data_IF_740881661392
#
_entry.id   IF_740881661392
#
_cell.length_a   1.000
_cell.length_b   1.000
_cell.length_c   1.000
_cell.angle_alpha   90.00
_cell.angle_beta   90.00
_cell.angle_gamma   90.00
#
_symmetry.space_group_name_H-M   'P 1'
#
loop_
_entity.id
_entity.type
_entity.pdbx_description
1 polymer ?
#
# COMPACT_ATOMS: atom_id res chain seq x y z
N UNK A 1 -17.62 6.26 6.57
CA UNK A 1 -17.16 6.04 5.37
C UNK A 1 -16.01 6.05 5.31
N UNK A 2 -15.37 5.34 4.45
CA UNK A 2 -13.70 5.47 4.53
C UNK A 2 -13.00 6.32 3.41
N UNK A 3 -12.34 6.89 3.95
CA UNK A 3 -11.58 7.94 2.79
C UNK A 3 -9.96 7.40 2.35
N UNK A 4 -10.29 7.49 1.45
CA UNK A 4 -8.64 7.12 0.76
C UNK A 4 -7.60 7.60 0.81
N UNK A 5 -6.50 7.55 1.33
CA UNK A 5 -5.57 8.70 1.05
C UNK A 5 -4.02 7.88 0.46
N UNK A 6 -2.70 8.79 -0.15
CA UNK A 6 -2.29 8.28 -0.87
C UNK A 6 -0.53 8.48 -0.35
N UNK A 7 0.38 7.75 -0.96
CA UNK A 7 1.80 7.91 -0.84
C UNK A 7 2.50 8.52 -2.17
N UNK A 8 3.43 9.00 -1.76
CA UNK A 8 4.61 9.69 -3.32
C UNK A 8 4.87 8.18 -3.85
N UNK A 9 4.82 7.27 -3.02
CA UNK A 9 5.15 5.88 -3.45
C UNK A 9 4.56 4.77 -3.76
N UNK A 10 3.08 5.57 -4.54
CA UNK A 10 1.93 4.99 -4.91
C UNK A 10 1.43 3.87 -4.39
N UNK A 11 1.63 4.21 -2.44
CA UNK A 11 0.80 3.05 -1.80
C UNK A 11 -0.47 4.07 -1.31
N UNK A 12 -2.00 2.96 -1.30
CA UNK A 12 -2.97 3.40 -0.75
C UNK A 12 -3.10 3.49 0.71
N UNK A 13 -3.92 3.84 1.23
CA UNK A 13 -4.33 3.97 2.45
C UNK A 13 -5.76 4.25 2.78
N UNK A 14 -6.89 3.19 3.84
CA UNK A 14 -7.98 2.81 3.81
C UNK A 14 -7.91 2.63 5.22
N UNK A 15 -8.98 4.16 5.94
CA UNK A 15 -8.75 3.59 7.41
C UNK A 15 -10.41 3.26 7.97
N UNK A 16 -9.99 1.77 8.47
CA UNK A 16 -10.97 0.82 9.05
C UNK A 16 -12.41 1.71 10.54
N UNK A 17 -13.24 0.94 10.58
CA UNK A 17 -13.77 1.39 11.44
C UNK A 17 -13.13 1.39 12.89
N UNK A 18 -12.31 0.16 12.99
CA UNK A 18 -11.91 -0.27 14.07
C UNK A 18 -10.54 0.67 14.33
N UNK A 19 -9.90 1.67 13.52
CA UNK A 19 -9.21 2.63 13.60
C UNK A 19 -8.03 2.01 12.88
N UNK A 20 -8.22 0.56 12.20
CA UNK A 20 -6.71 0.19 11.83
C UNK A 20 -6.52 0.74 10.10
N UNK A 21 -5.64 0.72 9.49
CA UNK A 21 -5.23 1.47 7.98
C UNK A 21 -5.14 0.39 7.24
N UNK A 22 -5.65 0.06 6.63
CA UNK A 22 -5.67 -0.78 5.60
C UNK A 22 -4.43 -0.25 4.00
N UNK A 23 -3.15 -0.98 3.98
CA UNK A 23 -2.24 -0.38 3.02
C UNK A 23 -1.98 -1.54 1.60
N UNK A 24 -2.16 -0.96 0.41
CA UNK A 24 -2.26 -1.49 -0.64
C UNK A 24 -1.05 -0.66 -1.88
N UNK A 25 -0.88 -1.52 -3.02
CA UNK A 25 -0.29 -0.16 -3.87
C UNK A 25 -1.48 0.27 -4.85
N UNK A 26 -1.34 1.51 -5.52
CA UNK A 26 -2.45 1.49 -6.21
C UNK A 26 -2.50 0.87 -7.63
N UNK A 27 -3.56 1.18 -8.69
CA UNK A 27 -3.86 0.80 -10.05
C UNK A 27 -2.10 1.45 -10.59
N UNK A 28 -1.98 2.39 -10.49
CA UNK A 28 -0.77 2.74 -11.44
C UNK A 28 0.10 2.29 -10.79
N UNK A 29 0.60 1.98 -9.53
CA UNK A 29 2.08 1.10 -9.32
C UNK A 29 2.20 -0.10 -9.76
N UNK A 30 0.80 -1.11 -9.80
CA UNK A 30 1.17 -2.26 -10.37
C UNK A 30 0.79 -2.85 -11.59
N UNK A 31 0.14 -1.52 -12.49
CA UNK A 31 0.56 -1.41 -13.87
C UNK A 31 2.21 -1.03 -14.17
N UNK A 32 3.17 -0.59 -13.66
CA UNK A 32 4.10 -0.02 -13.88
C UNK A 32 5.30 -1.39 -13.51
N UNK A 33 4.87 -1.93 -12.25
CA UNK A 33 5.50 -3.28 -11.82
C UNK A 33 4.96 -4.47 -13.23
N UNK A 34 4.08 -4.61 -13.42
CA UNK A 34 3.47 -5.95 -14.78
C UNK A 34 3.14 -6.85 -13.85
N UNK A 35 3.09 -8.37 -14.40
CA UNK A 35 2.75 -9.31 -14.26
C UNK A 35 2.97 -9.70 -12.05
N UNK A 36 2.70 -9.58 -11.14
CA UNK A 36 3.43 -9.77 -10.02
C UNK A 36 3.02 -11.51 -9.64
N UNK A 37 4.46 -11.95 -9.58
CA UNK A 37 4.44 -13.38 -8.87
C UNK A 37 4.77 -13.84 -7.66
N UNK A 38 4.97 -12.59 -6.77
CA UNK A 38 5.54 -13.14 -5.12
C UNK A 38 5.07 -12.15 -4.48
N UNK A 39 4.73 -12.50 -3.47
CA UNK A 39 4.81 -11.03 -2.59
C UNK A 39 5.19 -11.49 -0.70
N UNK A 40 6.28 -10.75 -0.48
CA UNK A 40 6.10 -10.91 0.60
C UNK A 40 5.88 -10.07 1.59
N UNK A 41 5.02 -10.73 2.68
CA UNK A 41 4.44 -10.00 3.84
C UNK A 41 4.67 -9.54 4.86
N UNK A 42 4.32 -8.68 5.20
CA UNK A 42 5.83 -8.36 6.70
C UNK A 42 5.22 -8.61 8.10
N UNK A 43 6.16 -9.01 8.95
CA UNK A 43 5.83 -9.21 10.43
C UNK A 43 5.11 -8.45 10.94
N UNK A 44 4.16 -9.31 12.18
CA UNK A 44 3.25 -8.41 13.00
C UNK A 44 4.23 -7.54 14.08
N UNK A 45 4.43 -6.44 13.76
CA UNK A 45 5.61 -5.95 14.65
C UNK A 45 5.51 -4.33 14.33
N UNK A 46 6.12 -3.21 15.28
CA UNK A 46 5.98 -2.05 14.80
C UNK A 46 7.22 -1.62 13.66
N UNK A 47 6.74 -0.69 12.65
CA UNK A 47 7.73 -0.34 12.26
C UNK A 47 7.59 1.24 11.60
N UNK A 48 8.80 1.80 11.17
CA UNK A 48 8.75 2.98 11.60
C UNK A 48 8.43 3.52 9.88
N UNK A 49 7.82 5.02 10.01
CA UNK A 49 7.89 5.43 8.60
C UNK A 49 8.93 5.32 8.03
N UNK A 50 8.72 4.80 6.35
CA UNK A 50 9.78 4.53 5.94
C UNK A 50 10.48 3.59 5.50
N UNK A 51 10.63 2.46 6.76
CA UNK A 51 10.95 1.25 6.73
C UNK A 51 9.78 0.60 5.54
N UNK A 52 10.92 -0.87 5.06
CA UNK A 52 10.43 -1.66 4.22
C UNK A 52 9.85 -2.39 5.01
N UNK A 53 8.09 -2.75 4.52
CA UNK A 53 7.59 -4.00 5.18
C UNK A 53 7.46 -4.70 4.62
N UNK A 54 6.57 -4.64 2.89
CA UNK A 54 6.64 -5.67 2.43
C UNK A 54 7.34 -5.55 0.69
N UNK A 55 7.69 -6.93 0.36
CA UNK A 55 8.23 -6.55 -1.32
C UNK A 55 7.30 -7.23 -1.79
N UNK A 56 7.31 -6.94 -3.08
CA UNK A 56 6.27 -7.15 -4.28
C UNK A 56 7.43 -8.09 -5.82
N UNK A 57 7.62 -8.89 -6.05
CA UNK A 57 8.31 -9.03 -6.66
C UNK A 57 6.89 -9.33 -8.23
N UNK A 58 7.26 -8.82 -9.65
CA UNK A 58 7.06 -9.22 -10.76
C UNK A 58 7.97 -9.95 -11.35
N UNK A 59 7.46 -9.94 -13.17
CA UNK A 59 8.22 -10.77 -14.05
C UNK A 59 9.38 -10.08 -14.43
N UNK A 60 9.29 -8.27 -14.07
CA UNK A 60 10.45 -7.96 -14.29
C UNK A 60 11.18 -6.77 -13.59
N UNK A 61 10.88 -7.09 -12.38
CA UNK A 61 11.30 -6.02 -11.48
C UNK A 61 10.79 -6.86 -9.96
N UNK A 62 11.92 -5.80 -9.08
CA UNK A 62 11.18 -5.96 -7.58
C UNK A 62 11.20 -5.21 -7.18
N UNK A 63 10.05 -4.56 -5.70
CA UNK A 63 10.00 -3.07 -5.37
C UNK A 63 9.92 -3.31 -3.82
N UNK A 64 10.06 -2.37 -2.84
CA UNK A 64 9.58 -2.32 -1.91
C UNK A 64 8.27 -1.64 -1.45
N UNK A 65 7.26 -1.95 -0.22
CA UNK A 65 6.17 -1.51 -0.29
C UNK A 65 6.57 -1.15 1.71
N UNK A 66 6.44 0.36 1.58
CA UNK A 66 6.73 1.13 2.79
C UNK A 66 6.12 1.43 3.61
N UNK A 67 5.82 1.56 4.79
CA UNK A 67 5.67 2.05 5.77
C UNK A 67 4.76 3.73 5.63
N UNK A 68 3.79 3.91 5.50
CA UNK A 68 3.22 5.72 5.07
C UNK A 68 3.95 6.37 6.10
N UNK A 69 3.30 5.53 7.50
CA UNK A 69 3.93 6.38 8.71
C UNK A 69 3.92 4.90 10.02
N UNK A 70 4.72 5.81 11.31
CA UNK A 70 4.56 5.12 12.27
C UNK A 70 3.80 4.19 12.60
N UNK A 71 3.87 3.20 12.88
CA UNK A 71 3.18 1.97 13.36
C UNK A 71 3.00 0.48 13.53
N UNK A 72 1.96 0.09 13.85
CA UNK A 72 1.98 -1.50 14.43
C UNK A 72 1.41 -1.96 12.97
N UNK A 73 1.80 -2.65 12.38
CA UNK A 73 1.40 -4.23 11.31
C UNK A 73 0.63 -5.04 12.41
N UNK A 74 -0.59 -5.00 12.57
CA UNK A 74 -1.13 -6.12 13.74
C UNK A 74 -2.36 -7.02 12.20
N UNK A 75 -2.16 -7.25 11.37
CA UNK A 75 -2.86 -8.06 9.99
C UNK A 75 -2.05 -8.04 8.74
N UNK A 76 -1.75 -9.14 7.93
CA UNK A 76 -1.50 -9.14 6.70
C UNK A 76 -2.49 -9.89 5.62
N UNK A 77 -2.54 -9.84 4.51
CA UNK A 77 -3.46 -10.12 4.01
C UNK A 77 -2.99 -11.52 3.46
N UNK A 78 -3.57 -13.11 3.39
CA UNK A 78 -2.69 -14.18 3.73
C UNK A 78 -3.22 -14.63 1.92
N UNK A 79 -4.02 -14.38 1.54
CA UNK A 79 -4.33 -14.70 -0.14
C UNK A 79 -2.96 -14.36 -0.87
N UNK A 80 -2.61 -13.26 -0.73
CA UNK A 80 -1.61 -12.84 -1.67
C UNK A 80 -0.11 -14.11 -1.45
N UNK A 81 -0.28 -14.91 -0.52
CA UNK A 81 0.43 -16.17 -0.26
C UNK A 81 0.20 -16.78 -1.32
N UNK A 82 -0.84 -17.31 -1.80
CA UNK A 82 -1.54 -18.07 -2.78
C UNK A 82 -1.29 -17.86 -3.71
N UNK A 83 -1.96 -16.76 -3.91
CA UNK A 83 -2.53 -15.89 -5.22
C UNK A 83 -1.73 -14.35 -5.18
N UNK A 84 -0.47 -14.09 -5.47
CA UNK A 84 0.08 -13.01 -5.61
C UNK A 84 -0.36 -12.01 -7.09
N UNK A 85 -1.01 -12.61 -7.44
CA UNK A 85 -1.84 -12.09 -8.86
C UNK A 85 -3.11 -11.10 -8.79
N UNK A 86 -3.19 -11.46 -7.28
CA UNK A 86 -4.77 -10.36 -7.03
C UNK A 86 -3.94 -9.13 -6.48
N UNK A 87 -2.59 -8.98 -6.59
CA UNK A 87 -2.46 -7.55 -6.74
C UNK A 87 -3.08 -7.09 -7.80
N UNK A 88 -2.34 -7.66 -9.29
CA UNK A 88 -2.68 -7.08 -10.36
C UNK A 88 -4.22 -7.15 -10.95
N UNK A 89 -5.37 -7.95 -10.14
CA UNK A 89 -6.59 -7.93 -10.42
C UNK A 89 -6.95 -7.33 -9.75
N UNK A 90 -7.13 -6.79 -8.23
CA UNK A 90 -7.85 -6.45 -7.77
C UNK A 90 -6.63 -5.13 -6.72
N UNK A 91 -6.07 -4.29 -7.05
CA UNK A 91 -5.03 -3.81 -6.63
C UNK A 91 -5.17 -2.76 -5.15
N UNK A 92 -6.59 -2.45 -5.25
CA UNK A 92 -7.33 -1.19 -4.27
C UNK A 92 -8.39 -2.01 -3.53
N UNK A 93 -8.53 -3.53 -3.57
CA UNK A 93 -9.37 -3.99 -3.21
C UNK A 93 -9.00 -5.15 -2.72
N UNK A 94 -9.11 -6.49 -3.03
CA UNK A 94 -8.55 -7.83 -2.22
C UNK A 94 -7.21 -7.93 -2.26
N UNK A 95 -6.35 -7.03 -3.46
CA UNK A 95 -4.84 -7.48 -3.23
C UNK A 95 -4.19 -6.21 -2.46
N UNK A 96 -4.93 -6.03 -1.10
CA UNK A 96 -4.28 -5.02 -0.43
C UNK A 96 -3.43 -6.23 1.01
N UNK A 97 -2.28 -5.50 1.27
CA UNK A 97 -1.03 -5.63 1.77
C UNK A 97 -0.96 -6.25 3.60
N UNK A 98 -1.28 -4.86 3.75
CA UNK A 98 -1.55 -5.50 5.68
C UNK A 98 -1.85 -3.88 5.96
N UNK A 99 -2.54 -4.32 7.75
CA UNK A 99 -3.41 -3.44 8.14
C UNK A 99 -2.40 -2.85 9.30
N UNK A 100 -2.10 -2.00 9.41
CA UNK A 100 -1.57 -1.36 10.78
C UNK A 100 -2.28 -0.15 11.45
N UNK A 101 -2.00 0.04 13.07
CA UNK A 101 -2.42 1.14 13.83
C UNK A 101 -0.98 1.74 13.49
N UNK A 102 -1.81 3.64 12.87
CA UNK A 102 -0.70 4.32 12.98
C UNK A 102 -0.27 5.16 14.79
N UNK A 103 0.82 5.31 15.07
CA UNK A 103 1.11 5.94 16.22
C UNK A 103 0.32 7.14 15.81
N UNK A 104 0.04 7.69 14.95
CA UNK A 104 -0.35 8.92 15.25
C UNK A 104 -1.70 9.07 14.50
N UNK A 105 -2.67 8.82 14.46
CA UNK A 105 -3.91 8.84 13.62
C UNK A 105 -3.97 10.12 12.57
N UNK A 106 -4.01 11.14 13.16
CA UNK A 106 -4.44 12.44 12.75
C UNK A 106 -3.41 12.75 11.87
N UNK A 107 -2.31 12.06 11.14
CA UNK A 107 -1.28 11.83 10.25
C UNK A 107 -1.62 11.12 9.04
N UNK A 108 -2.72 10.33 9.22
CA UNK A 108 -3.24 9.91 7.34
C UNK A 108 -4.01 10.68 7.23
N UNK A 109 -4.53 11.96 7.42
CA UNK A 109 -4.99 12.75 7.08
C UNK A 109 -4.32 13.89 6.61
N UNK A 110 -2.83 13.78 6.74
CA UNK A 110 -2.27 14.57 6.10
C UNK A 110 -1.30 14.17 4.66
N UNK A 111 -2.01 13.11 4.85
CA UNK A 111 -1.32 12.42 3.59
C UNK A 111 -1.49 13.02 2.50
N UNK A 112 -1.73 12.67 0.84
CA UNK A 112 -2.20 12.84 -0.26
C UNK A 112 -3.71 12.48 -0.71
N UNK A 113 -4.43 13.38 -0.83
CA UNK A 113 -5.95 12.71 -0.80
C UNK A 113 -6.02 12.40 -2.45
N UNK A 114 -6.97 12.08 -3.17
CA UNK A 114 -7.22 11.32 -4.12
C UNK A 114 -6.77 12.66 -5.96
N UNK A 115 -7.61 14.09 -5.07
CA UNK A 115 -6.88 15.24 -5.99
C UNK A 115 -5.62 15.26 -6.07
N UNK A 116 -5.00 15.14 -4.89
CA UNK A 116 -3.01 15.52 -4.75
C UNK A 116 -2.33 13.96 -5.61
N UNK A 117 -3.05 13.26 -5.46
CA UNK A 117 -2.43 12.04 -5.94
C UNK A 117 -2.56 11.86 -7.41
N UNK A 118 -4.17 12.07 -8.01
CA UNK A 118 -4.48 12.63 -9.82
C UNK A 118 -3.08 13.09 -10.02
N UNK A 119 -2.80 14.34 -9.59
CA UNK A 119 -2.14 15.91 -10.29
C UNK A 119 -0.33 14.91 -9.69
N UNK A 120 -0.11 13.76 -8.76
CA UNK A 120 1.40 13.34 -8.96
C UNK A 120 1.56 12.16 -9.95
N UNK A 121 0.67 11.83 -10.29
CA UNK A 121 0.65 10.56 -11.20
C UNK A 121 0.73 11.33 -12.67
N UNK A 122 -0.41 12.25 -12.76
CA UNK A 122 -0.09 13.22 -14.33
C UNK A 122 1.19 13.96 -14.57
N UNK A 123 1.69 14.87 -13.08
CA UNK A 123 2.88 15.20 -13.25
C UNK A 123 4.27 14.21 -13.57
N UNK A 124 3.78 12.72 -13.31
CA UNK A 124 4.82 12.14 -13.84
C UNK A 124 4.99 10.50 -14.77
N UNK A 125 3.51 11.33 -15.42
CA UNK A 125 3.49 10.68 -16.41
C UNK A 125 3.74 11.42 -17.78
N UNK A 126 3.95 12.82 -17.58
CA UNK A 126 4.41 13.99 -18.64
C UNK A 126 6.03 14.35 -18.28
N UNK A 127 6.11 13.91 -17.16
CA UNK A 127 7.93 14.05 -17.36
C UNK A 127 8.99 13.30 -17.69
#
# INVERSE_FOLDING_TARGET
>A
MSELRFTEDHEWLRTETDGSVTVGITAFAQDALGDVVFVQLPELASYDKGAEAATVESVKAASGVYMPLNGEVVEVNPALDANPELVNEDPMGQGWFFRFIPSDATAVGQLLDQDAYDRLIKANAEA
#
